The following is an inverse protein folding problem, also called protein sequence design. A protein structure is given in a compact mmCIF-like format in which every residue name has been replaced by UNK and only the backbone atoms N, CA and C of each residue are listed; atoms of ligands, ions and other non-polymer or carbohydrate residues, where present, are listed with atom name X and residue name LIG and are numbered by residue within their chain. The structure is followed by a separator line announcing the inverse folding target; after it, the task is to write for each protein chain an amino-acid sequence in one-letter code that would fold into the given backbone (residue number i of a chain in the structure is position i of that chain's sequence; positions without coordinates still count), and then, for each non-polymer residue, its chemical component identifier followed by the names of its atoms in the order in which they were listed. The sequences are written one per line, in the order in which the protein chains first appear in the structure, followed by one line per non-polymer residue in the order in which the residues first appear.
data_IF_968094465730
#
_entry.id   IF_968094465730
#
_cell.length_a   1.000
_cell.length_b   1.000
_cell.length_c   1.000
_cell.angle_alpha   90.00
_cell.angle_beta   90.00
_cell.angle_gamma   90.00
#
_symmetry.space_group_name_H-M   'P 1'
#
loop_
_entity.id
_entity.type
_entity.pdbx_description
1 polymer ?
#
# COMPACT_ATOMS: atom_id res chain seq x y z
N UNK A 1 -27.60 -14.69 -7.17
CA UNK A 1 -25.80 -14.83 -7.18
C UNK A 1 -25.42 -14.66 -8.80
N UNK A 2 -24.70 -13.37 -8.69
CA UNK A 2 -24.10 -12.96 -9.74
C UNK A 2 -23.60 -13.95 -11.00
N UNK A 3 -24.34 -14.18 -12.08
CA UNK A 3 -23.95 -14.91 -12.95
C UNK A 3 -22.47 -14.09 -13.35
N UNK A 4 -21.25 -15.29 -13.13
CA UNK A 4 -19.58 -15.24 -13.77
C UNK A 4 -19.74 -14.60 -15.04
N UNK A 5 -19.30 -13.93 -15.50
CA UNK A 5 -18.89 -12.75 -17.08
C UNK A 5 -18.58 -13.84 -17.95
N UNK A 6 -18.85 -13.91 -19.12
CA UNK A 6 -18.61 -14.82 -20.21
C UNK A 6 -17.12 -14.19 -20.63
N UNK A 7 -16.42 -15.03 -21.44
CA UNK A 7 -15.36 -14.80 -21.87
C UNK A 7 -15.46 -13.59 -23.23
N UNK A 8 -16.53 -13.52 -23.63
CA UNK A 8 -16.99 -12.36 -24.40
C UNK A 8 -17.04 -11.15 -23.86
N UNK A 9 -18.03 -11.37 -22.86
CA UNK A 9 -18.04 -10.04 -21.49
C UNK A 9 -16.95 -9.37 -21.19
N UNK A 10 -15.73 -10.66 -20.83
CA UNK A 10 -14.33 -10.03 -20.01
C UNK A 10 -13.78 -9.54 -21.29
N UNK A 11 -13.76 -9.92 -22.92
CA UNK A 11 -12.65 -9.33 -23.88
C UNK A 11 -13.82 -7.97 -24.32
N UNK A 12 -14.44 -8.49 -24.44
CA UNK A 12 -15.35 -6.70 -24.74
C UNK A 12 -15.17 -5.42 -23.49
N UNK A 13 -15.09 -5.62 -22.83
CA UNK A 13 -14.57 -4.72 -21.14
C UNK A 13 -13.32 -4.88 -21.44
N UNK A 14 -12.22 -5.78 -21.63
CA UNK A 14 -10.84 -5.22 -22.33
C UNK A 14 -10.84 -4.16 -23.37
N UNK A 15 -11.39 -4.24 -24.58
CA UNK A 15 -11.29 -3.49 -25.31
C UNK A 15 -12.03 -2.45 -25.52
N UNK A 16 -13.04 -1.97 -24.69
CA UNK A 16 -13.73 -1.44 -24.73
C UNK A 16 -14.12 -0.25 -23.20
N UNK A 17 -13.90 -0.39 -22.12
CA UNK A 17 -13.22 -0.26 -20.91
C UNK A 17 -12.36 0.97 -20.39
N UNK A 18 -12.24 1.90 -20.29
CA UNK A 18 -11.50 2.84 -20.23
C UNK A 18 -9.94 2.43 -19.21
N UNK A 19 -10.52 1.74 -17.97
CA UNK A 19 -9.83 1.78 -17.63
C UNK A 19 -8.57 0.35 -17.70
N UNK A 20 -8.91 -0.57 -18.93
CA UNK A 20 -7.90 -1.03 -19.27
C UNK A 20 -6.91 -0.71 -20.79
N UNK A 21 -7.36 0.45 -20.75
CA UNK A 21 -6.51 1.41 -21.94
C UNK A 21 -4.99 0.88 -21.50
N UNK A 22 -4.11 0.40 -22.76
CA UNK A 22 -2.91 0.22 -22.53
C UNK A 22 -2.57 -1.16 -21.49
N UNK A 23 -3.33 -1.42 -20.89
CA UNK A 23 -2.75 -2.85 -20.62
C UNK A 23 -3.13 -4.19 -21.25
N UNK A 24 -1.98 -4.60 -21.37
CA UNK A 24 -1.52 -5.62 -22.32
C UNK A 24 -1.02 -6.79 -21.11
N UNK A 25 -1.99 -7.90 -21.67
CA UNK A 25 -2.51 -9.75 -21.14
C UNK A 25 -1.43 -10.22 -22.09
N UNK A 26 -0.69 -11.26 -21.57
CA UNK A 26 0.20 -12.55 -22.62
C UNK A 26 -0.74 -13.47 -22.03
N UNK A 27 -2.38 -13.46 -21.88
CA UNK A 27 -3.46 -14.24 -21.79
C UNK A 27 -4.71 -14.25 -22.39
N UNK A 28 -5.53 -14.90 -22.56
CA UNK A 28 -7.07 -14.39 -23.19
C UNK A 28 -7.84 -14.86 -22.27
N UNK A 29 -8.95 -13.82 -22.44
CA UNK A 29 -10.56 -14.05 -21.60
C UNK A 29 -10.98 -15.11 -21.31
N UNK A 30 -10.56 -16.30 -22.58
CA UNK A 30 -10.98 -17.41 -21.84
C UNK A 30 -9.88 -18.40 -21.18
N UNK A 31 -8.85 -17.93 -21.11
CA UNK A 31 -8.16 -18.74 -20.10
C UNK A 31 -8.38 -18.08 -18.85
N UNK A 32 -9.35 -17.10 -18.29
CA UNK A 32 -9.77 -16.38 -17.21
C UNK A 32 -10.73 -17.23 -16.93
N UNK A 33 -11.71 -17.26 -17.75
CA UNK A 33 -13.12 -18.05 -17.68
C UNK A 33 -12.44 -19.78 -16.89
N UNK A 34 -11.66 -20.66 -17.88
CA UNK A 34 -11.06 -21.64 -17.55
C UNK A 34 -10.38 -21.97 -16.06
N UNK A 35 -9.65 -20.75 -15.25
CA UNK A 35 -9.14 -21.10 -14.49
C UNK A 35 -9.85 -20.62 -13.24
N UNK A 36 -11.00 -19.76 -13.06
CA UNK A 36 -11.74 -19.45 -12.00
C UNK A 36 -12.73 -19.99 -11.40
N UNK A 37 -13.04 -21.39 -11.90
CA UNK A 37 -14.05 -22.25 -11.36
C UNK A 37 -15.55 -21.43 -11.79
N UNK A 38 -16.40 -22.51 -11.21
CA UNK A 38 -18.08 -21.75 -11.36
C UNK A 38 -18.53 -21.41 -10.43
N UNK A 39 -18.28 -20.78 -9.82
CA UNK A 39 -18.97 -19.69 -8.51
C UNK A 39 -18.10 -18.66 -8.72
N UNK A 40 -18.34 -17.10 -9.04
CA UNK A 40 -17.94 -16.05 -8.56
C UNK A 40 -18.24 -15.66 -7.47
N UNK A 41 -17.50 -15.84 -6.73
CA UNK A 41 -17.30 -15.07 -5.40
C UNK A 41 -17.35 -13.48 -5.50
N UNK A 42 -17.86 -12.41 -5.19
CA UNK A 42 -17.41 -11.46 -4.89
C UNK A 42 -16.52 -10.39 -3.75
N UNK A 43 -16.13 -9.87 -4.73
CA UNK A 43 -14.94 -9.54 -3.42
C UNK A 43 -15.00 -7.74 -3.44
N UNK A 44 -16.12 -7.31 -3.01
CA UNK A 44 -16.86 -6.05 -2.64
C UNK A 44 -15.95 -4.74 -1.98
N UNK A 45 -14.98 -4.93 -0.79
CA UNK A 45 -13.82 -3.89 -0.55
C UNK A 45 -12.70 -3.91 -1.76
N UNK A 46 -12.12 -4.86 -2.10
CA UNK A 46 -11.38 -4.67 -3.48
C UNK A 46 -11.71 -4.08 -4.71
N UNK A 47 -13.00 -4.43 -5.29
CA UNK A 47 -13.83 -3.82 -6.01
C UNK A 47 -14.11 -2.33 -5.83
N UNK A 48 -14.42 -1.98 -4.55
CA UNK A 48 -14.71 -0.20 -4.25
C UNK A 48 -13.30 0.41 -4.43
N UNK A 49 -12.69 -0.59 -3.71
CA UNK A 49 -11.15 0.31 -3.43
C UNK A 49 -10.55 0.34 -4.42
N UNK A 50 -10.56 -0.57 -5.51
CA UNK A 50 -9.46 -0.63 -6.44
C UNK A 50 -10.16 0.67 -7.42
N UNK A 51 -11.57 0.74 -7.87
CA UNK A 51 -12.19 1.80 -8.82
C UNK A 51 -12.67 3.24 -8.05
N UNK A 52 -12.16 3.43 -6.86
CA UNK A 52 -11.94 4.44 -5.68
C UNK A 52 -10.59 5.11 -6.22
N UNK A 53 -9.63 4.26 -5.88
CA UNK A 53 -8.46 4.48 -5.82
C UNK A 53 -7.86 5.23 -7.52
N UNK A 54 -8.48 4.16 -8.44
CA UNK A 54 -8.48 4.61 -9.85
C UNK A 54 -9.42 5.53 -10.09
N UNK A 55 -10.28 6.50 -9.74
CA UNK A 55 -10.86 7.53 -10.20
C UNK A 55 -10.05 8.79 -9.38
N UNK A 56 -9.58 8.44 -7.97
CA UNK A 56 -8.72 9.71 -7.24
C UNK A 56 -7.57 9.98 -8.10
N UNK A 57 -7.08 9.16 -8.22
CA UNK A 57 -5.61 9.28 -9.53
C UNK A 57 -6.10 9.83 -10.53
N UNK A 58 -7.18 9.62 -11.05
CA UNK A 58 -7.55 10.46 -12.21
C UNK A 58 -8.38 11.90 -11.74
N UNK A 59 -8.59 12.27 -10.87
CA UNK A 59 -9.38 13.57 -10.62
C UNK A 59 -8.70 14.29 -9.93
N UNK A 60 -7.73 13.54 -8.86
CA UNK A 60 -7.42 14.62 -7.45
C UNK A 60 -5.81 14.08 -7.27
N UNK A 61 -5.02 14.04 -8.32
CA UNK A 61 -3.91 13.56 -8.66
C UNK A 61 -2.67 14.83 -7.51
N UNK A 62 -2.11 14.57 -7.07
CA UNK A 62 -1.85 12.82 -6.10
C UNK A 62 -2.48 12.78 -4.92
N UNK A 63 -2.96 11.26 -4.77
CA UNK A 63 -3.01 10.57 -4.29
C UNK A 63 -2.20 9.88 -2.80
N UNK A 64 -1.80 10.92 -1.86
CA UNK A 64 -1.44 10.76 -0.30
C UNK A 64 -1.59 9.69 0.38
N UNK A 65 -0.38 8.89 0.86
CA UNK A 65 -1.12 7.75 1.72
C UNK A 65 0.32 8.11 2.73
N UNK A 66 0.25 7.46 4.16
CA UNK A 66 1.26 7.36 5.18
C UNK A 66 0.95 5.31 5.22
N UNK A 67 2.12 5.09 5.38
CA UNK A 67 2.74 4.06 5.91
C UNK A 67 2.03 3.10 7.30
N UNK A 68 0.47 2.45 7.50
CA UNK A 68 -0.05 2.02 8.58
C UNK A 68 0.30 0.41 8.69
N UNK A 69 0.58 0.20 10.21
CA UNK A 69 0.89 -1.45 10.67
C UNK A 69 -0.33 -1.62 11.08
N UNK A 70 -0.93 -0.72 11.75
CA UNK A 70 -2.54 -1.12 12.48
C UNK A 70 -3.57 -0.71 11.93
N UNK A 71 -4.97 -1.13 12.70
CA UNK A 71 -6.28 -0.27 12.19
C UNK A 71 -6.70 0.66 12.51
N UNK A 72 -5.84 1.12 13.80
CA UNK A 72 -6.37 2.33 14.56
C UNK A 72 -5.24 3.99 13.87
N UNK A 73 -3.95 3.20 13.27
CA UNK A 73 -2.95 4.18 12.65
C UNK A 73 -4.10 4.44 11.11
N UNK A 74 -4.73 3.55 10.73
CA UNK A 74 -5.82 3.69 9.48
C UNK A 74 -6.53 4.62 9.75
N UNK A 75 -7.36 4.10 10.44
CA UNK A 75 -8.77 5.39 10.87
C UNK A 75 -8.30 6.56 11.59
N UNK A 76 -7.06 6.82 12.08
CA UNK A 76 -6.89 8.07 12.35
C UNK A 76 -6.35 8.91 10.73
N UNK A 77 -5.41 8.19 10.20
CA UNK A 77 -4.84 8.88 9.17
C UNK A 77 -6.58 9.07 8.07
N UNK A 78 -7.37 8.75 7.63
CA UNK A 78 -8.63 8.79 7.36
C UNK A 78 -9.63 9.37 7.99
N UNK A 79 -9.49 9.57 9.07
CA UNK A 79 -10.64 10.73 9.84
C UNK A 79 -9.54 12.44 9.85
N UNK A 80 -8.23 12.01 9.45
CA UNK A 80 -7.20 13.40 9.02
C UNK A 80 -7.63 14.18 8.04
N UNK A 81 -8.46 13.03 7.18
CA UNK A 81 -8.58 13.46 5.55
C UNK A 81 -8.29 12.88 4.54
N UNK A 82 -6.88 11.97 4.80
CA UNK A 82 -6.17 11.37 4.03
C UNK A 82 -6.85 10.47 3.09
N UNK A 83 -7.21 10.30 1.60
CA UNK A 83 -8.00 9.60 0.63
C UNK A 83 -7.36 8.65 0.16
N UNK A 84 -6.04 8.11 0.75
CA UNK A 84 -5.66 6.75 0.79
C UNK A 84 -4.50 6.26 1.84
N UNK A 85 -4.44 4.75 1.87
CA UNK A 85 -3.56 4.24 2.80
C UNK A 85 -2.36 3.36 2.08
N UNK A 86 -1.45 3.77 2.65
CA UNK A 86 -0.03 2.64 2.39
C UNK A 86 0.05 1.46 2.96
N UNK A 87 0.35 0.43 2.95
CA UNK A 87 0.90 -0.73 3.60
C UNK A 87 2.01 -1.63 3.28
N UNK A 88 3.02 -0.87 4.27
CA UNK A 88 4.36 -1.31 4.09
C UNK A 88 4.25 -2.64 4.36
N UNK A 89 5.74 -3.24 3.65
CA UNK A 89 5.81 -4.69 3.95
C UNK A 89 7.30 -4.58 4.83
N UNK A 90 7.90 -3.41 4.71
CA UNK A 90 8.85 -3.38 5.90
C UNK A 90 8.06 -3.30 7.20
N UNK A 91 7.19 -2.71 7.33
CA UNK A 91 6.51 -2.68 8.79
C UNK A 91 5.74 -3.57 9.19
N UNK A 92 5.30 -4.05 8.29
CA UNK A 92 4.63 -6.02 8.34
C UNK A 92 5.78 -6.67 8.73
N UNK A 93 7.25 -6.37 8.59
CA UNK A 93 8.22 -7.14 9.16
C UNK A 93 8.74 -6.59 10.14
N UNK A 94 8.46 -5.56 10.46
CA UNK A 94 9.18 -4.63 12.05
C UNK A 94 8.12 -5.14 13.16
N UNK A 95 6.76 -4.79 13.30
CA UNK A 95 6.00 -4.87 13.76
C UNK A 95 4.54 -5.41 13.78
N UNK A 96 4.70 -5.94 12.58
CA UNK A 96 2.56 -6.89 12.42
C UNK A 96 2.86 -8.13 12.09
N UNK A 97 4.00 -9.05 11.28
CA UNK A 97 3.79 -9.87 10.76
C UNK A 97 3.33 -11.38 11.91
N UNK A 98 2.99 -12.64 10.85
CA UNK A 98 2.10 -13.96 11.94
C UNK A 98 3.16 -14.44 12.54
N UNK A 99 4.82 -13.77 11.94
CA UNK A 99 5.39 -15.04 12.49
C UNK A 99 5.77 -14.45 13.96
N UNK A 100 5.28 -13.30 14.91
CA UNK A 100 5.27 -12.72 16.12
C UNK A 100 6.64 -12.45 16.36
N UNK A 101 7.65 -11.94 15.11
CA UNK A 101 9.31 -11.91 15.23
C UNK A 101 9.51 -10.28 14.51
N UNK A 102 10.20 -9.57 15.06
CA UNK A 102 10.75 -7.96 14.59
C UNK A 102 11.86 -8.66 13.53
N UNK A 103 11.92 -8.46 12.41
CA UNK A 103 12.67 -8.86 11.08
C UNK A 103 13.04 -7.33 10.91
N UNK A 104 14.05 -7.10 10.08
CA UNK A 104 14.67 -6.39 9.04
C UNK A 104 13.63 -6.84 7.40
N UNK A 105 13.73 -5.97 6.62
CA UNK A 105 13.04 -5.74 5.37
C UNK A 105 13.47 -6.62 4.35
N UNK A 106 13.45 -8.11 4.68
CA UNK A 106 14.03 -8.98 3.50
C UNK A 106 13.25 -10.00 3.62
N UNK A 107 12.18 -10.08 3.46
CA UNK A 107 10.77 -10.93 2.79
C UNK A 107 11.11 -12.30 3.96
N UNK A 108 11.39 -12.17 5.11
CA UNK A 108 11.46 -13.33 6.17
C UNK A 108 10.41 -13.73 6.50
N UNK A 109 9.69 -12.70 6.90
CA UNK A 109 7.81 -13.22 7.21
C UNK A 109 7.18 -14.24 6.55
N UNK A 110 5.86 -14.81 7.04
CA UNK A 110 5.15 -15.73 6.50
C UNK A 110 4.73 -14.63 5.25
N UNK A 111 4.09 -15.29 4.50
CA UNK A 111 3.27 -14.65 3.05
C UNK A 111 1.89 -14.24 3.35
N UNK A 112 1.22 -14.61 3.98
CA UNK A 112 0.12 -14.16 4.66
C UNK A 112 -0.01 -13.05 5.92
N UNK A 113 1.04 -12.38 6.22
CA UNK A 113 1.00 -11.28 7.06
C UNK A 113 0.71 -10.08 6.29
N UNK A 114 1.02 -9.85 5.39
CA UNK A 114 0.37 -8.34 4.41
C UNK A 114 -1.07 -8.31 4.25
N UNK A 115 -1.28 -9.48 3.67
CA UNK A 115 -3.20 -9.99 3.74
C UNK A 115 -3.98 -9.74 4.97
N UNK A 116 -3.05 -10.28 6.33
CA UNK A 116 -3.91 -9.85 7.64
C UNK A 116 -3.83 -8.87 7.74
N UNK A 117 -2.70 -8.00 7.87
CA UNK A 117 -3.00 -6.69 8.35
C UNK A 117 -3.88 -5.69 7.12
N UNK A 118 -4.25 -6.11 5.66
CA UNK A 118 -5.09 -5.66 4.90
C UNK A 118 -6.16 -5.58 5.48
N UNK A 119 -6.50 -6.92 5.62
CA UNK A 119 -8.54 -7.23 6.55
C UNK A 119 -8.19 -6.64 7.85
N UNK A 120 -7.53 -6.60 8.62
CA UNK A 120 -7.34 -5.99 9.69
C UNK A 120 -7.90 -4.11 9.69
N UNK A 121 -6.76 -3.40 8.67
CA UNK A 121 -7.29 -2.57 8.48
C UNK A 121 -8.79 -2.00 7.92
N UNK A 122 -9.42 -2.99 7.41
CA UNK A 122 -10.67 -2.98 6.58
C UNK A 122 -11.84 -3.42 8.03
N UNK A 123 -11.42 -4.25 8.24
CA UNK A 123 -12.26 -4.35 9.60
C UNK A 123 -11.99 -2.77 10.52
N UNK A 124 -11.08 -2.61 10.72
CA UNK A 124 -11.19 -1.17 11.59
C UNK A 124 -11.42 0.08 10.73
N UNK A 125 -11.88 0.58 9.77
CA UNK A 125 -12.28 1.47 9.24
C UNK A 125 -13.83 0.85 8.85
N UNK A 126 -14.24 -0.23 8.80
CA UNK A 126 -15.72 -0.38 9.02
C UNK A 126 -16.46 -0.55 10.21
N UNK A 127 -15.62 -0.35 11.19
CA UNK A 127 -16.08 -0.41 12.76
C UNK A 127 -15.99 1.13 13.03
N UNK A 128 -15.19 1.88 12.29
CA UNK A 128 -15.34 3.51 12.61
C UNK A 128 -16.83 3.64 11.69
N UNK A 129 -16.72 3.56 9.87
CA UNK A 129 -18.24 3.56 9.48
C UNK A 129 -19.18 2.73 9.89
N UNK A 130 -19.44 2.05 10.90
CA UNK A 130 -20.63 1.84 11.53
C UNK A 130 -21.10 2.68 12.60
N UNK A 131 -20.05 3.17 13.14
CA UNK A 131 -20.04 3.93 14.56
C UNK A 131 -20.72 5.52 13.97
N UNK A 132 -20.03 5.53 12.98
CA UNK A 132 -20.45 7.07 12.31
C UNK A 132 -22.13 6.87 11.52
N UNK A 133 -22.31 5.87 10.89
CA UNK A 133 -23.59 5.54 10.85
C UNK A 133 -24.44 5.55 11.83
N UNK A 134 -24.44 5.10 12.92
CA UNK A 134 -25.28 4.56 13.62
C UNK A 134 -25.46 6.40 14.83
N UNK A 135 -24.60 7.31 14.53
CA UNK A 135 -24.56 8.82 14.54
C UNK A 135 -25.35 9.45 13.31
N UNK A 136 -25.77 9.08 12.77
CA UNK A 136 -26.38 9.92 11.61
C UNK A 136 -25.05 10.61 10.62
N UNK A 137 -23.80 10.42 10.78
CA UNK A 137 -22.69 10.68 10.46
C UNK A 137 -22.37 10.19 8.84
N UNK A 138 -21.81 11.72 7.90
CA UNK A 138 -21.64 11.16 6.15
C UNK A 138 -20.15 11.50 6.16
N UNK A 139 -20.13 12.61 7.03
CA UNK A 139 -18.59 14.04 6.69
C UNK A 139 -17.51 12.89 6.02
N UNK A 140 -16.79 11.68 6.72
CA UNK A 140 -15.80 11.09 6.86
C UNK A 140 -16.28 9.69 5.35
N UNK A 141 -15.17 10.01 4.61
CA UNK A 141 -15.57 8.41 3.38
C UNK A 141 -14.58 7.81 3.79
N UNK A 142 -15.05 6.57 5.01
CA UNK A 142 -14.37 5.45 5.59
C UNK A 142 -13.43 4.47 4.92
N UNK A 143 -14.43 4.09 3.97
CA UNK A 143 -13.79 3.10 3.35
C UNK A 143 -12.21 3.70 2.09
N UNK A 144 -11.27 4.28 2.71
CA UNK A 144 -10.02 4.60 2.19
C UNK A 144 -9.27 3.20 1.11
N UNK A 145 -8.67 3.53 -0.05
CA UNK A 145 -8.16 2.51 -0.83
C UNK A 145 -7.09 2.22 0.01
N UNK A 146 -6.84 1.08 -0.13
CA UNK A 146 -5.10 0.30 0.78
C UNK A 146 -4.58 -0.25 -0.44
N UNK A 147 -2.83 0.48 -1.14
CA UNK A 147 -2.50 -0.07 -1.32
C UNK A 147 -1.27 -0.71 -0.70
N UNK A 148 -1.18 -2.03 -0.88
CA UNK A 148 -0.48 -2.90 -0.10
C UNK A 148 0.80 -3.55 -0.62
N UNK A 149 1.98 -3.77 -0.23
CA UNK A 149 3.03 -4.15 -0.65
C UNK A 149 3.04 -5.55 -0.42
N UNK A 150 3.57 -6.33 -1.73
CA UNK A 150 3.78 -7.55 -2.04
C UNK A 150 5.14 -7.98 -2.29
N UNK A 151 6.25 -6.97 -2.03
CA UNK A 151 7.42 -7.27 -1.89
C UNK A 151 7.88 -7.67 -3.77
N UNK A 152 8.90 -9.26 -3.62
CA UNK A 152 9.10 -9.56 -4.90
C UNK A 152 7.85 -11.02 -5.13
N UNK A 153 6.87 -10.96 -4.59
CA UNK A 153 6.09 -11.94 -4.50
C UNK A 153 6.53 -13.30 -3.80
N UNK A 154 7.34 -13.04 -2.91
CA UNK A 154 7.74 -14.28 -1.97
C UNK A 154 8.24 -15.35 -2.70
N UNK A 155 8.61 -15.54 -4.34
CA UNK A 155 8.81 -16.65 -4.91
C UNK A 155 8.84 -16.70 -6.38
N UNK A 156 8.38 -17.62 -7.64
CA UNK A 156 8.18 -17.56 -8.36
C UNK A 156 6.44 -16.74 -8.70
N UNK A 157 5.67 -16.55 -10.03
CA UNK A 157 5.18 -16.80 -11.03
C UNK A 157 3.77 -17.09 -9.79
N UNK A 158 4.12 -18.47 -9.18
CA UNK A 158 2.40 -19.19 -9.12
C UNK A 158 2.43 -17.91 -7.26
N UNK A 159 3.37 -17.80 -6.37
CA UNK A 159 3.50 -17.27 -5.06
C UNK A 159 2.69 -16.12 -5.22
N UNK A 160 3.20 -15.20 -6.65
CA UNK A 160 3.12 -13.77 -6.81
C UNK A 160 1.62 -13.87 -7.27
N UNK A 161 0.92 -14.70 -7.42
CA UNK A 161 -0.49 -15.31 -7.95
C UNK A 161 -0.93 -15.43 -6.75
N UNK A 162 -0.95 -16.14 -6.03
CA UNK A 162 -1.75 -16.32 -4.72
C UNK A 162 -1.58 -15.08 -3.88
N UNK A 163 -0.14 -14.60 -3.44
CA UNK A 163 -0.18 -13.48 -2.72
C UNK A 163 -1.36 -12.63 -3.42
N UNK A 164 -1.32 -11.78 -4.70
CA UNK A 164 -2.27 -11.50 -5.51
C UNK A 164 -3.49 -11.37 -5.13
N UNK A 165 -4.24 -12.39 -5.32
CA UNK A 165 -5.71 -13.08 -4.95
C UNK A 165 -5.56 -13.16 -3.13
N UNK A 166 -4.61 -13.30 -2.41
CA UNK A 166 -5.20 -13.01 -0.94
C UNK A 166 -4.96 -11.60 -0.46
N UNK A 167 -4.08 -11.04 -1.21
CA UNK A 167 -4.42 -9.32 -1.01
C UNK A 167 -6.01 -8.94 -1.96
N UNK A 168 -6.60 -9.34 -2.99
CA UNK A 168 -7.92 -9.02 -3.14
C UNK A 168 -8.78 -9.23 -2.41
N UNK A 169 -8.79 -10.77 -1.80
CA UNK A 169 -10.04 -11.53 -0.85
C UNK A 169 -9.61 -10.33 0.07
N UNK A 170 -8.49 -9.83 0.97
CA UNK A 170 -8.38 -9.12 2.10
C UNK A 170 -8.90 -7.86 1.74
N UNK A 171 -8.99 -7.16 0.38
CA UNK A 171 -10.10 -5.91 0.03
C UNK A 171 -8.77 -5.10 -0.13
N UNK A 172 -7.53 -5.15 -0.48
CA UNK A 172 -6.53 -4.26 -1.35
C UNK A 172 -7.48 -4.07 -2.73
N UNK A 173 -7.12 -2.28 -2.85
CA UNK A 173 -7.19 -1.41 -3.80
C UNK A 173 -6.06 -1.65 -4.97
N UNK A 174 -4.96 -1.65 -4.54
CA UNK A 174 -3.60 -1.71 -5.17
C UNK A 174 -3.02 -2.70 -4.60
N UNK A 175 -2.14 -3.01 -5.39
CA UNK A 175 -0.97 -3.58 -4.59
C UNK A 175 0.63 -3.71 -6.09
N UNK A 176 1.55 -3.35 -5.08
CA UNK A 176 2.79 -3.47 -5.60
C UNK A 176 3.72 -4.74 -5.81
N UNK A 177 4.60 -4.87 -6.79
CA UNK A 177 5.38 -6.05 -6.92
C UNK A 177 6.99 -5.25 -7.30
N UNK A 178 8.12 -5.38 -6.83
CA UNK A 178 9.29 -5.44 -7.15
C UNK A 178 10.18 -6.48 -7.87
N UNK A 179 11.02 -5.88 -9.01
CA UNK A 179 11.34 -6.98 -9.63
C UNK A 179 13.11 -7.85 -9.15
N UNK A 180 13.20 -7.75 -7.68
CA UNK A 180 13.89 -8.34 -6.96
C UNK A 180 14.27 -9.60 -6.81
N UNK A 181 15.33 -10.41 -6.92
CA UNK A 181 15.28 -12.08 -6.09
C UNK A 181 14.41 -12.47 -5.07
N UNK A 182 13.17 -12.80 -4.58
CA UNK A 182 12.94 -13.33 -3.40
C UNK A 182 13.64 -13.79 -1.92
N UNK A 183 14.30 -14.71 -2.50
CA UNK A 183 15.30 -15.04 -1.07
C UNK A 183 16.52 -14.34 -1.37
N UNK A 184 16.49 -12.51 -1.41
CA UNK A 184 17.85 -12.24 -1.24
C UNK A 184 17.07 -10.55 -1.02
N UNK A 185 15.86 -10.46 -1.06
CA UNK A 185 15.18 -9.45 -1.64
C UNK A 185 15.11 -8.35 -0.05
N UNK A 186 16.07 -7.03 -0.75
CA UNK A 186 15.95 -5.90 0.48
C UNK A 186 14.87 -5.16 0.63
N UNK A 187 14.89 -3.81 1.41
CA UNK A 187 14.70 -2.18 1.55
C UNK A 187 14.97 -2.01 0.52
N UNK A 188 14.78 -1.00 -0.27
CA UNK A 188 15.13 -0.22 -1.56
C UNK A 188 16.01 0.42 -1.54
N UNK A 189 16.42 1.13 -0.36
CA UNK A 189 17.26 1.95 0.14
C UNK A 189 18.93 1.11 1.03
N UNK A 190 19.09 -0.26 0.91
CA UNK A 190 19.94 -1.26 1.62
C UNK A 190 21.12 -1.37 0.45
N UNK A 191 21.64 -1.79 0.58
CA UNK A 191 22.76 -2.76 -0.31
C UNK A 191 22.38 -3.94 -0.71
N UNK A 192 23.00 -4.58 -1.66
CA UNK A 192 23.19 -6.05 -1.92
C UNK A 192 21.82 -6.67 -2.59
N UNK A 193 21.31 -5.62 -3.24
CA UNK A 193 19.81 -5.59 -3.84
C UNK A 193 20.54 -6.62 -5.39
N UNK A 194 19.61 -7.64 -5.33
CA UNK A 194 20.04 -8.50 -6.69
C UNK A 194 18.67 -8.86 -7.40
N UNK A 195 18.44 -8.22 -8.60
CA UNK A 195 17.57 -8.26 -9.58
C UNK A 195 17.13 -9.44 -9.83
N UNK A 196 15.65 -9.96 -10.55
CA UNK A 196 15.53 -10.64 -11.73
C UNK A 196 15.61 -10.12 -13.00
N UNK A 197 16.04 -11.29 -14.02
CA UNK A 197 15.67 -10.84 -15.36
C UNK A 197 14.45 -10.00 -15.81
N UNK A 198 14.51 -9.01 -16.31
CA UNK A 198 13.00 -8.28 -17.08
C UNK A 198 12.25 -9.23 -17.44
N UNK A 199 12.45 -10.50 -18.25
CA UNK A 199 11.47 -11.18 -18.64
C UNK A 199 10.99 -11.88 -17.18
N UNK A 200 11.32 -12.34 -16.28
CA UNK A 200 10.95 -12.72 -15.22
C UNK A 200 9.92 -11.89 -14.51
N UNK A 201 10.25 -10.43 -13.99
CA UNK A 201 9.71 -9.91 -13.12
C UNK A 201 8.31 -9.27 -14.36
N UNK A 202 8.17 -9.55 -15.57
CA UNK A 202 7.06 -9.63 -16.14
C UNK A 202 6.09 -10.58 -15.99
N UNK A 203 6.49 -11.99 -16.28
CA UNK A 203 5.80 -12.81 -15.96
C UNK A 203 5.05 -12.99 -14.46
N UNK A 204 5.49 -12.32 -13.22
CA UNK A 204 5.13 -12.26 -11.95
C UNK A 204 3.83 -11.21 -12.12
N UNK A 205 4.35 -10.15 -13.15
CA UNK A 205 3.04 -8.92 -12.94
C UNK A 205 1.77 -9.70 -14.26
N UNK A 206 2.56 -10.13 -14.70
CA UNK A 206 1.24 -11.32 -15.27
C UNK A 206 0.40 -12.03 -14.54
N UNK A 207 1.01 -13.03 -13.93
CA UNK A 207 0.72 -13.82 -12.57
C UNK A 207 -0.22 -12.93 -11.55
N UNK A 208 0.38 -11.35 -11.26
CA UNK A 208 -1.11 -10.82 -10.32
C UNK A 208 -1.77 -10.13 -11.53
N UNK A 209 -1.99 -9.37 -12.44
CA UNK A 209 -3.22 -9.14 -13.39
C UNK A 209 -3.89 -11.07 -13.93
N UNK A 210 -3.27 -11.91 -13.62
CA UNK A 210 -4.44 -13.10 -13.92
C UNK A 210 -4.88 -12.91 -12.61
N UNK A 211 -4.26 -13.44 -11.81
CA UNK A 211 -5.20 -13.39 -10.29
C UNK A 211 -6.22 -12.19 -10.01
N UNK A 212 -6.33 -11.13 -10.38
CA UNK A 212 -7.02 -9.88 -10.53
C UNK A 212 -8.10 -10.20 -11.27
N UNK A 213 -8.19 -10.71 -12.54
CA UNK A 213 -8.55 -10.92 -13.64
C UNK A 213 -9.70 -11.84 -13.29
N UNK A 214 -8.99 -13.16 -12.29
CA UNK A 214 -9.88 -14.29 -12.56
C UNK A 214 -10.62 -13.96 -10.82
N UNK A 215 -10.41 -12.91 -9.94
CA UNK A 215 -11.25 -12.57 -9.12
C UNK A 215 -12.37 -11.85 -9.76
N UNK A 216 -12.37 -11.19 -10.63
CA UNK A 216 -13.60 -10.35 -11.08
C UNK A 216 -13.08 -8.66 -10.96
N UNK A 217 -12.21 -8.61 -10.30
CA UNK A 217 -11.83 -7.18 -9.79
C UNK A 217 -10.83 -6.11 -10.19
N UNK A 218 -11.13 -4.77 -10.36
CA UNK A 218 -10.06 -4.02 -11.35
C UNK A 218 -9.02 -3.71 -10.17
N UNK A 219 -8.13 -4.59 -9.94
CA UNK A 219 -7.37 -3.79 -9.31
C UNK A 219 -5.97 -3.08 -9.45
N UNK A 220 -5.43 -2.17 -9.24
CA UNK A 220 -4.40 -1.30 -9.00
C UNK A 220 -3.27 -2.19 -9.14
N UNK A 221 -2.64 -2.46 -10.53
CA UNK A 221 -1.28 -2.71 -10.16
C UNK A 221 -0.28 -2.13 -10.81
N UNK A 222 0.90 -1.80 -9.56
CA UNK A 222 2.09 -1.11 -9.52
C UNK A 222 3.43 -2.10 -9.67
N UNK A 223 3.94 -1.80 -10.78
CA UNK A 223 5.63 -2.01 -10.55
C UNK A 223 6.49 -1.11 -10.13
N UNK A 224 6.99 -1.77 -9.67
CA UNK A 224 8.09 -1.46 -8.75
C UNK A 224 9.84 -2.13 -9.77
N UNK A 225 10.79 -1.33 -10.32
CA UNK A 225 11.89 -1.17 -10.24
C UNK A 225 12.74 -0.87 -9.29
N UNK A 226 13.75 -1.48 -8.74
CA UNK A 226 15.04 -1.28 -7.98
C UNK A 226 16.35 -1.17 -8.69
N UNK A 227 16.20 -1.40 -9.80
CA UNK A 227 17.35 -1.03 -10.89
C UNK A 227 18.07 0.29 -10.91
N UNK A 228 17.55 1.42 -10.01
CA UNK A 228 18.62 2.13 -9.84
C UNK A 228 19.92 2.31 -9.11
N UNK A 229 19.68 1.35 -7.84
CA UNK A 229 21.11 0.85 -7.35
C UNK A 229 21.15 -0.35 -6.69
N UNK A 230 20.37 -1.01 -7.89
CA UNK A 230 21.17 -2.88 -7.60
C UNK A 230 22.26 -2.50 -8.28
N UNK A 231 23.28 -3.67 -7.99
CA UNK A 231 24.76 -4.25 -8.45
C UNK A 231 24.78 -5.85 -8.85
N UNK A 232 23.29 -6.13 -8.65
CA UNK A 232 23.42 -8.10 -8.69
C UNK A 232 22.26 -8.28 -9.73
N UNK A 233 22.50 -9.01 -10.48
CA UNK A 233 21.27 -9.82 -11.27
C UNK A 233 21.31 -11.25 -10.97
N UNK A 234 20.31 -12.24 -11.46
CA UNK A 234 20.40 -13.37 -10.88
C UNK A 234 20.77 -13.93 -12.37
N UNK A 235 20.33 -13.51 -13.55
CA UNK A 235 20.61 -13.78 -14.86
C UNK A 235 21.31 -13.09 -15.83
N UNK A 236 21.76 -13.58 -16.89
CA UNK A 236 21.83 -12.73 -18.45
C UNK A 236 21.36 -13.08 -19.21
N UNK A 237 19.84 -14.00 -19.23
CA UNK A 237 19.05 -14.56 -20.04
C UNK A 237 18.48 -13.75 -20.59
N UNK A 238 18.34 -12.39 -20.56
CA UNK A 238 17.33 -11.25 -20.96
C UNK A 238 17.92 -10.32 -22.03
N UNK A 239 17.98 -10.46 -23.25
CA UNK A 239 18.49 -9.18 -23.91
C UNK A 239 18.51 -7.49 -23.31
N UNK A 240 17.93 -7.40 -22.98
CA UNK A 240 16.95 -6.51 -22.29
C UNK A 240 18.09 -6.14 -21.27
N UNK A 241 18.39 -6.73 -20.38
CA UNK A 241 19.34 -6.67 -19.43
C UNK A 241 20.99 -6.53 -19.90
N UNK A 242 21.04 -6.84 -21.27
CA UNK A 242 22.18 -6.95 -21.27
C UNK A 242 23.80 -5.80 -21.40
N UNK A 243 22.76 -4.26 -21.73
CA UNK A 243 23.37 -3.13 -22.01
C UNK A 243 23.97 -2.17 -20.49
N UNK A 244 23.37 -3.58 -19.43
CA UNK A 244 24.20 -2.92 -17.83
C UNK A 244 24.62 -4.28 -17.09
N UNK A 245 25.22 -5.06 -18.04
CA UNK A 245 25.59 -6.16 -17.29
C UNK A 245 27.60 -5.75 -17.59
N UNK A 246 28.49 -6.15 -16.47
CA UNK A 246 29.58 -6.05 -16.28
C UNK A 246 30.60 -6.80 -16.65
N UNK A 247 29.47 -8.18 -17.05
CA UNK A 247 30.42 -9.75 -17.50
C UNK A 247 30.94 -10.07 -16.39
N UNK A 248 30.98 -9.78 -14.91
CA UNK A 248 31.73 -10.77 -14.40
C UNK A 248 30.53 -11.37 -13.06
N UNK A 249 31.37 -12.51 -12.70
CA UNK A 249 30.35 -13.27 -11.46
C UNK A 249 30.36 -13.19 -10.24
N UNK A 250 29.79 -12.89 -9.25
CA UNK A 250 29.88 -13.21 -8.06
C UNK A 250 30.45 -14.91 -6.94
N UNK A 251 30.72 -14.85 -6.53
CA UNK A 251 31.23 -16.63 -5.44
C UNK A 251 29.53 -16.88 -5.63
N UNK A 252 28.39 -16.40 -5.40
CA UNK A 252 26.83 -16.99 -5.35
C UNK A 252 26.29 -17.20 -6.55
N UNK A 253 27.04 -16.79 -8.12
CA UNK A 253 27.19 -17.22 -9.25
C UNK A 253 26.02 -16.09 -9.40
N UNK A 254 25.67 -14.89 -8.72
CA UNK A 254 24.99 -13.44 -9.69
C UNK A 254 25.70 -12.91 -10.49
N UNK A 255 25.55 -11.91 -11.42
CA UNK A 255 26.32 -11.36 -12.45
C UNK A 255 26.16 -9.70 -12.09
N UNK A 256 26.84 -9.51 -11.72
CA UNK A 256 27.60 -7.52 -11.54
C UNK A 256 26.61 -6.83 -12.62
N UNK A 257 25.50 -6.06 -11.82
CA UNK A 257 25.00 -5.08 -13.16
C UNK A 257 25.21 -3.69 -12.28
N UNK A 258 25.07 -3.11 -13.64
CA UNK A 258 25.37 -1.24 -12.92
C UNK A 258 24.08 -0.62 -12.70
N UNK A 259 23.75 -0.47 -11.84
CA UNK A 259 22.51 0.12 -11.53
C UNK A 259 22.33 1.63 -12.07
N UNK A 260 21.41 2.12 -12.48
CA UNK A 260 21.36 3.79 -12.54
C UNK A 260 19.72 4.05 -12.98
N UNK A 261 19.49 5.35 -13.14
CA UNK A 261 18.59 5.88 -13.54
C UNK A 261 18.05 5.40 -14.99
N UNK A 262 18.37 4.91 -16.16
CA UNK A 262 19.09 4.63 -17.12
C UNK A 262 18.04 3.00 -17.76
N UNK A 263 18.92 2.34 -15.96
CA UNK A 263 18.73 1.28 -16.35
C UNK A 263 17.13 0.95 -15.20
N UNK A 264 16.53 2.10 -14.73
CA UNK A 264 15.26 1.75 -14.37
C UNK A 264 14.35 2.24 -15.23
N UNK A 265 15.22 3.14 -16.18
CA UNK A 265 13.68 3.59 -17.21
C UNK A 265 13.58 2.65 -18.11
N UNK A 266 14.76 1.77 -18.45
CA UNK A 266 14.54 0.96 -19.76
C UNK A 266 13.54 -0.10 -18.93
N UNK A 267 13.49 -0.85 -18.02
CA UNK A 267 13.18 -2.03 -17.09
C UNK A 267 11.31 -0.99 -16.47
N UNK A 268 11.60 0.20 -16.38
CA UNK A 268 10.13 0.62 -16.11
C UNK A 268 9.14 0.94 -17.70
N UNK A 269 10.17 0.88 -18.59
CA UNK A 269 9.12 1.10 -20.34
C UNK A 269 8.83 -0.38 -20.42
N UNK A 270 9.93 -1.82 -20.23
CA UNK A 270 9.21 -3.36 -20.06
C UNK A 270 8.14 -3.09 -19.27
N UNK A 271 7.94 -2.75 -17.94
CA UNK A 271 6.58 -2.95 -17.29
C UNK A 271 5.96 -2.25 -17.42
N UNK A 272 6.03 -0.87 -18.41
CA UNK A 272 4.60 -0.27 -18.11
C UNK A 272 3.29 -0.56 -19.31
N UNK A 273 3.64 -1.58 -20.28
CA UNK A 273 2.36 -2.45 -20.60
C UNK A 273 1.46 -3.24 -20.14
N UNK A 274 2.00 -3.78 -18.60
CA UNK A 274 1.28 -4.53 -17.96
C UNK A 274 0.76 -4.15 -16.41
N UNK A 275 1.59 -2.83 -16.33
CA UNK A 275 1.21 -2.01 -14.73
C UNK A 275 0.18 -0.66 -15.10
N UNK A 276 -0.54 -0.94 -14.27
CA UNK A 276 -1.62 0.70 -13.83
C UNK A 276 -0.72 1.68 -13.45
N UNK A 277 0.49 1.86 -12.38
CA UNK A 277 1.56 2.35 -12.38
C UNK A 277 3.34 1.99 -12.33
N UNK A 278 4.49 2.67 -12.81
CA UNK A 278 5.37 2.61 -12.83
C UNK A 278 5.88 3.06 -11.53
N UNK A 279 7.37 2.09 -10.41
CA UNK A 279 7.69 3.07 -9.39
C UNK A 279 9.09 2.72 -9.71
N UNK A 280 10.15 3.77 -9.77
CA UNK A 280 11.11 3.94 -9.16
C UNK A 280 11.93 4.36 -8.02
N UNK A 281 12.71 2.85 -7.39
CA UNK A 281 13.60 3.08 -5.62
C UNK A 281 13.90 4.23 -6.06
N UNK A 282 14.51 5.30 -5.59
CA UNK A 282 15.31 5.88 -5.74
C UNK A 282 16.80 6.21 -4.46
N UNK A 283 17.88 7.15 -4.70
CA UNK A 283 18.63 6.73 -3.62
C UNK A 283 18.81 7.72 -2.71
N UNK A 284 18.01 8.95 -3.37
CA UNK A 284 17.97 10.76 -2.71
C UNK A 284 16.47 11.12 -3.16
N UNK A 285 15.97 11.94 -2.32
CA UNK A 285 14.85 12.57 -2.74
C UNK A 285 15.17 14.15 -3.66
N UNK A 286 15.26 13.73 -4.92
CA UNK A 286 15.32 14.48 -6.00
C UNK A 286 14.84 14.71 -7.38
N UNK A 287 14.12 15.56 -7.56
CA UNK A 287 13.46 15.94 -8.44
C UNK A 287 13.35 16.44 -9.54
N UNK A 288 14.99 16.32 -9.78
CA UNK A 288 15.17 16.40 -11.14
C UNK A 288 15.52 14.96 -11.88
N UNK A 289 16.30 13.68 -10.67
CA UNK A 289 16.32 12.75 -11.23
C UNK A 289 14.58 12.21 -11.25
N UNK A 290 13.87 12.74 -10.43
CA UNK A 290 11.95 12.28 -10.53
C UNK A 290 11.26 12.75 -11.90
N UNK A 291 11.84 13.74 -12.63
CA UNK A 291 11.61 14.72 -13.57
C UNK A 291 11.78 13.53 -14.74
N UNK A 292 13.63 13.04 -14.75
CA UNK A 292 14.15 12.77 -15.72
C UNK A 292 13.25 10.90 -16.21
N UNK A 293 13.10 10.46 -14.89
CA UNK A 293 12.39 9.14 -14.69
C UNK A 293 11.26 9.50 -16.09
N UNK A 294 10.59 10.03 -15.20
CA UNK A 294 8.95 10.63 -16.09
C UNK A 294 9.05 10.92 -17.11
N UNK A 295 9.89 11.99 -17.42
CA UNK A 295 9.83 11.83 -18.96
C UNK A 295 10.56 10.66 -19.77
N UNK A 296 11.13 9.85 -19.40
CA UNK A 296 12.47 8.53 -20.10
C UNK A 296 10.72 7.37 -19.98
N UNK A 297 9.41 7.73 -19.33
CA UNK A 297 8.44 6.51 -19.08
C UNK A 297 7.50 7.15 -20.15
N UNK A 298 7.17 8.23 -20.12
CA UNK A 298 6.01 9.33 -20.85
C UNK A 298 6.57 9.55 -22.33
N UNK A 299 7.83 9.50 -22.66
CA UNK A 299 8.39 9.28 -24.13
C UNK A 299 7.56 8.44 -24.82
N UNK A 300 7.62 7.08 -24.40
CA UNK A 300 7.03 5.92 -24.72
C UNK A 300 5.39 5.90 -24.17
N UNK A 301 5.27 6.47 -23.14
CA UNK A 301 4.20 6.02 -22.97
C UNK A 301 3.51 6.99 -22.15
N UNK A 302 3.16 8.23 -23.06
CA UNK A 302 2.50 9.69 -22.47
C UNK A 302 1.47 9.37 -21.86
N UNK A 303 1.53 9.89 -20.47
CA UNK A 303 0.01 9.81 -19.40
C UNK A 303 0.19 9.11 -18.60
N UNK A 304 0.95 7.57 -18.73
CA UNK A 304 1.92 6.39 -17.55
C UNK A 304 1.76 7.23 -16.40
N UNK A 305 0.65 6.26 -15.22
CA UNK A 305 1.12 6.91 -14.18
C UNK A 305 2.07 6.54 -13.28
N UNK A 306 2.63 7.15 -12.55
CA UNK A 306 4.01 7.25 -11.36
C UNK A 306 3.63 6.99 -10.21
N UNK A 307 4.47 6.14 -9.48
CA UNK A 307 4.25 5.86 -8.17
C UNK A 307 5.33 6.51 -7.26
N UNK A 308 5.61 7.37 -5.94
CA UNK A 308 6.69 8.05 -5.88
C UNK A 308 6.72 7.62 -4.06
N UNK A 309 7.53 6.66 -3.13
CA UNK A 309 7.98 7.08 -2.34
C UNK A 309 8.64 7.74 -1.67
N UNK A 310 7.93 8.44 -0.83
CA UNK A 310 8.62 9.90 -0.07
C UNK A 310 9.49 9.34 1.48
N UNK A 311 10.68 8.29 0.93
CA UNK A 311 10.71 7.30 1.91
C UNK A 311 11.55 8.23 3.11
N UNK A 312 11.53 7.55 4.82
CA UNK A 312 12.03 8.14 5.85
C UNK A 312 13.48 7.43 5.83
N UNK A 313 13.61 6.65 5.12
CA UNK A 313 15.15 6.36 4.33
C UNK A 313 16.15 7.66 4.36
N UNK A 314 15.46 8.41 3.59
CA UNK A 314 15.72 9.86 3.81
C UNK A 314 15.95 10.80 3.95
N UNK A 315 17.03 11.47 4.35
CA UNK A 315 17.29 12.81 5.82
C UNK A 315 16.92 13.80 4.91
N UNK A 316 15.97 13.85 4.97
CA UNK A 316 15.23 15.29 4.14
C UNK A 316 15.83 16.71 4.71
N UNK A 317 16.03 17.22 5.78
CA UNK A 317 16.43 18.40 5.53
C UNK A 317 17.71 18.55 5.65
N UNK A 318 19.01 17.54 5.71
CA UNK A 318 20.18 17.22 5.30
C UNK A 318 20.30 17.44 3.40
N UNK A 319 19.52 16.85 2.64
CA UNK A 319 19.21 16.47 1.10
C UNK A 319 18.47 18.04 0.65
N UNK A 320 17.89 18.43 1.37
CA UNK A 320 16.85 19.49 0.44
C UNK A 320 16.32 20.58 1.60
N UNK A 321 16.52 21.66 1.24
CA UNK A 321 16.06 22.80 1.61
C UNK A 321 14.25 23.20 2.55
N UNK A 322 13.64 23.67 3.31
CA UNK A 322 12.34 23.81 3.74
C UNK A 322 11.56 24.10 2.71
N UNK A 323 11.97 25.33 1.62
CA UNK A 323 11.22 25.61 0.38
C UNK A 323 10.78 24.42 -0.49
N UNK A 324 11.85 24.01 -0.83
CA UNK A 324 11.76 22.20 -1.78
C UNK A 324 11.38 21.08 -1.13
N UNK A 325 10.94 20.92 0.23
CA UNK A 325 10.75 19.98 0.96
C UNK A 325 9.38 20.13 0.89
N UNK A 326 8.79 21.55 1.22
CA UNK A 326 6.84 21.99 0.80
C UNK A 326 6.58 21.73 -0.13
N UNK A 327 7.26 22.29 -1.29
CA UNK A 327 6.64 21.94 -2.75
C UNK A 327 6.99 20.83 -3.16
N UNK A 328 8.05 19.66 -2.46
CA UNK A 328 8.32 18.48 -3.17
C UNK A 328 7.13 17.39 -4.04
N UNK A 329 6.09 17.31 -3.30
CA UNK A 329 5.04 16.48 -3.65
C UNK A 329 4.10 17.37 -4.60
N UNK A 330 3.83 18.27 -4.62
CA UNK A 330 3.30 18.60 -5.94
C UNK A 330 4.19 19.24 -7.18
N UNK A 331 5.08 19.20 -7.00
CA UNK A 331 6.23 18.99 -8.14
C UNK A 331 6.03 17.63 -8.80
N UNK A 332 6.45 16.59 -7.62
CA UNK A 332 5.92 15.53 -8.21
C UNK A 332 4.71 14.94 -8.65
N UNK A 333 3.14 15.88 -8.28
CA UNK A 333 2.12 15.40 -8.63
C UNK A 333 2.21 15.88 -10.33
N UNK A 334 2.91 17.31 -10.74
CA UNK A 334 2.64 17.53 -11.77
C UNK A 334 3.73 17.08 -13.08
N UNK A 335 4.79 16.22 -12.45
CA UNK A 335 5.26 15.29 -13.37
C UNK A 335 4.80 13.67 -13.33
N UNK A 336 3.20 13.52 -13.03
CA UNK A 336 2.36 12.37 -13.40
C UNK A 336 3.03 11.37 -12.34
N UNK A 337 3.48 11.70 -10.89
CA UNK A 337 3.34 10.67 -9.79
C UNK A 337 2.19 11.19 -8.84
N UNK A 338 1.24 9.98 -9.38
CA UNK A 338 -0.02 9.92 -9.08
C UNK A 338 -1.02 9.41 -8.00
N UNK A 339 0.37 8.45 -7.06
CA UNK A 339 0.40 8.12 -5.76
C UNK A 339 1.55 8.50 -5.00
N UNK A 340 1.51 9.17 -3.97
CA UNK A 340 2.77 9.57 -3.40
C UNK A 340 2.51 9.27 -1.96
N UNK A 341 3.90 7.93 -1.40
CA UNK A 341 3.48 7.63 0.24
C UNK A 341 4.76 7.53 1.08
N UNK A 342 4.75 8.34 2.11
CA UNK A 342 5.66 8.17 3.02
C UNK A 342 5.97 6.53 4.09
N UNK A 343 6.34 5.41 3.45
CA UNK A 343 6.40 4.06 3.66
C UNK A 343 6.28 3.58 5.22
N UNK A 344 7.52 4.27 5.93
CA UNK A 344 7.38 3.76 7.10
C UNK A 344 7.01 5.03 8.36
N UNK A 345 6.10 5.90 7.86
CA UNK A 345 5.30 7.12 8.75
C UNK A 345 4.91 6.29 10.18
N UNK A 346 3.69 5.20 10.00
CA UNK A 346 3.77 4.83 11.52
C UNK A 346 4.64 3.77 12.28
N UNK A 347 5.57 3.46 11.65
CA UNK A 347 6.90 3.39 12.36
C UNK A 347 7.60 4.35 13.40
N UNK A 348 7.91 5.33 12.85
CA UNK A 348 8.51 6.52 13.27
C UNK A 348 7.54 7.20 14.15
N UNK A 349 5.98 7.59 13.93
CA UNK A 349 5.43 7.93 14.96
C UNK A 349 4.85 7.45 16.20
N UNK A 350 4.84 6.04 16.02
CA UNK A 350 4.75 5.37 16.88
C UNK A 350 6.04 4.90 17.87
N UNK A 351 6.83 4.53 17.24
CA UNK A 351 8.12 4.27 18.31
C UNK A 351 8.47 5.69 18.71
N UNK A 352 8.71 6.71 18.30
CA UNK A 352 8.87 7.86 18.80
C UNK A 352 7.92 9.05 19.93
N UNK A 353 6.41 8.73 19.75
CA UNK A 353 5.39 9.16 20.43
C UNK A 353 5.62 7.95 21.77
N UNK A 354 5.64 6.49 21.87
CA UNK A 354 6.11 5.69 22.90
C UNK A 354 7.31 6.12 23.84
N UNK A 355 8.38 6.27 23.26
CA UNK A 355 9.97 6.52 23.49
C UNK A 355 9.62 7.95 24.18
N UNK A 356 9.13 9.22 23.97
CA UNK A 356 9.04 10.46 24.40
C UNK A 356 7.69 10.20 25.66
N UNK A 357 6.93 9.54 25.58
CA UNK A 357 5.98 9.18 27.14
C UNK A 357 6.29 8.37 27.97
N UNK A 358 7.06 7.20 27.61
CA UNK A 358 7.90 6.15 28.21
C UNK A 358 9.05 6.86 29.33
N UNK A 359 9.82 8.29 28.36
CA UNK A 359 11.01 8.78 28.49
C UNK A 359 10.22 9.82 29.96
N UNK A 360 8.94 10.44 29.26
CA UNK A 360 8.41 11.46 30.19
C UNK A 360 7.77 11.06 31.57
N UNK A 361 7.30 9.46 31.54
CA UNK A 361 6.68 8.56 32.44
C UNK A 361 7.68 8.21 33.38
N UNK A 362 8.71 7.98 33.25
CA UNK A 362 9.80 7.56 33.91
C UNK A 362 10.56 8.80 34.96
N UNK A 363 10.46 10.07 34.62
CA UNK A 363 11.07 10.83 35.16
C UNK A 363 9.99 11.87 35.99
N UNK A 364 8.46 11.44 35.55
CA UNK A 364 7.62 13.14 36.47
C UNK A 364 6.35 12.12 36.54
N UNK A 365 6.02 10.81 36.11
CA UNK A 365 4.97 10.01 36.16
C UNK A 365 3.99 10.19 35.64
N UNK A 366 2.69 10.81 36.11
CA UNK A 366 1.46 11.19 35.83
C UNK A 366 1.05 12.26 35.29
N UNK A 367 2.15 13.27 35.33
CA UNK A 367 2.91 14.49 34.95
C UNK A 367 2.56 14.33 32.92
N UNK A 368 3.51 13.53 32.84
CA UNK A 368 3.89 12.93 31.35
C UNK A 368 2.79 12.50 30.55
N UNK A 369 1.95 11.68 31.66
CA UNK A 369 0.24 11.57 30.93
C UNK A 369 -0.20 12.08 30.58
N UNK A 370 -0.56 13.57 31.60
CA UNK A 370 -1.22 13.98 31.52
C UNK A 370 -0.97 15.29 30.50
N UNK A 371 0.02 15.57 30.48
CA UNK A 371 0.15 16.10 28.77
C UNK A 371 -0.16 15.56 27.84
N UNK A 372 -0.18 14.37 27.40
CA UNK A 372 -0.17 13.45 26.05
C UNK A 372 -1.94 13.63 26.56
N UNK A 373 -2.90 13.40 27.19
CA UNK A 373 -4.07 13.75 27.81
C UNK A 373 -4.49 15.26 27.54
N UNK A 374 -4.13 15.92 27.47
CA UNK A 374 -4.22 17.90 27.22
C UNK A 374 -4.14 17.77 25.99
N UNK A 375 -2.79 17.55 24.91
CA UNK A 375 -2.76 17.29 24.24
C UNK A 375 -4.03 16.95 22.66
N UNK A 376 -4.58 15.72 23.56
CA UNK A 376 -5.75 15.22 22.81
C UNK A 376 -6.94 15.78 22.85
N UNK A 377 -7.45 16.65 24.39
CA UNK A 377 -7.70 17.18 24.05
C UNK A 377 -8.49 18.65 22.91
N UNK A 378 -6.84 18.99 23.15
CA UNK A 378 -6.41 20.43 22.13
C UNK A 378 -7.16 19.83 21.15
N UNK A 379 -6.56 18.96 20.54
CA UNK A 379 -6.77 17.80 18.91
C UNK A 379 -8.13 17.73 18.84
N UNK A 380 -9.16 17.37 19.42
CA UNK A 380 -10.51 17.29 19.57
C UNK A 380 -11.07 18.27 19.43
N UNK A 381 -10.43 19.78 20.19
CA UNK A 381 -11.14 20.89 19.90
C UNK A 381 -10.56 21.65 18.61
N UNK A 382 -9.62 21.34 18.35
CA UNK A 382 -9.52 21.91 17.27
C UNK A 382 -9.55 21.33 15.73
N UNK A 383 -9.51 20.31 16.03
CA UNK A 383 -9.02 19.45 14.36
C UNK A 383 -10.13 18.36 14.61
N UNK A 384 -10.89 18.04 15.32
CA UNK A 384 -11.95 17.07 15.47
C UNK A 384 -11.45 15.71 15.99
N UNK A 385 -10.09 15.50 16.92
CA UNK A 385 -9.93 13.98 17.22
C UNK A 385 -10.55 13.09 17.64
N UNK A 386 -10.80 12.22 17.17
CA UNK A 386 -12.21 11.22 18.35
C UNK A 386 -11.95 10.35 19.24
N UNK A 387 -10.25 9.91 19.65
CA UNK A 387 -9.76 8.99 20.03
C UNK A 387 -10.02 9.43 22.19
N UNK A 388 -9.87 10.79 22.14
CA UNK A 388 -10.06 11.01 24.03
C UNK A 388 -11.12 10.05 24.35
N UNK A 389 -12.63 9.96 23.35
CA UNK A 389 -13.36 9.32 24.10
C UNK A 389 -13.13 8.09 23.78
N UNK A 390 -12.16 7.04 24.39
CA UNK A 390 -11.60 5.97 23.45
C UNK A 390 -12.88 4.38 23.71
N UNK A 391 -13.67 4.36 24.56
CA UNK A 391 -14.45 3.77 24.89
C UNK A 391 -15.56 3.90 23.44
N UNK A 392 -16.11 4.82 23.04
CA UNK A 392 -17.42 5.23 22.27
C UNK A 392 -16.15 5.22 20.98
N UNK A 393 -15.24 5.86 21.12
CA UNK A 393 -14.20 5.37 19.71
C UNK A 393 -13.63 4.29 19.16
N UNK A 394 -13.90 3.12 19.81
CA UNK A 394 -13.64 1.71 19.56
C UNK A 394 -15.07 0.67 19.44
N UNK A 395 -16.05 1.61 19.91
CA UNK A 395 -17.29 1.25 19.15
C UNK A 395 -18.56 0.26 20.74
N UNK A 396 -17.77 1.22 21.53
CA UNK A 396 -18.60 0.67 22.79
C UNK A 396 -20.32 1.16 22.73
N UNK A 397 -20.60 2.31 22.13
CA UNK A 397 -22.23 2.39 22.05
C UNK A 397 -22.63 1.98 21.04
N UNK A 398 -21.90 1.65 19.80
CA UNK A 398 -22.27 0.30 18.82
C UNK A 398 -22.78 -0.69 19.13
N UNK A 399 -22.11 -1.27 20.06
CA UNK A 399 -21.98 -2.64 21.00
C UNK A 399 -23.38 -2.41 22.05
N UNK A 400 -23.93 -1.43 22.30
CA UNK A 400 -24.41 -1.17 23.09
C UNK A 400 -25.44 -0.99 22.42
N UNK A 401 -26.32 -0.39 21.48
CA UNK A 401 -26.90 -0.16 20.26
C UNK A 401 -27.29 -1.48 19.72
N UNK A 402 -26.47 -2.69 19.55
CA UNK A 402 -26.63 -4.13 18.77
C UNK A 402 -27.42 -4.71 20.34
N UNK A 403 -27.04 -4.59 21.18
CA UNK A 403 -27.42 -5.49 22.68
C UNK A 403 -28.68 -4.96 22.85
N UNK A 404 -29.29 -3.84 22.93
CA UNK A 404 -30.79 -2.87 22.84
C UNK A 404 -31.28 -3.56 22.15
N UNK A 405 -30.92 -3.49 20.79
CA UNK A 405 -32.03 -4.17 19.48
C UNK A 405 -32.10 -5.89 19.60
N UNK A 406 -31.16 -6.56 20.44
CA UNK A 406 -31.22 -8.08 20.54
C UNK A 406 -32.46 -8.19 21.59
N UNK A 407 -31.98 -7.63 22.86
CA UNK A 407 -32.92 -7.60 23.71
C UNK A 407 -34.28 -6.75 23.40
N UNK A 408 -34.93 -6.15 22.32
CA UNK A 408 -35.96 -5.60 22.13
C UNK A 408 -36.22 -4.04 23.37
N UNK A 409 -35.05 -3.77 23.76
CA UNK A 409 -35.32 -2.41 24.48
C UNK A 409 -35.07 -2.98 26.26
N UNK A 410 -34.34 -4.54 26.57
CA UNK A 410 -34.80 -4.77 27.76
C UNK A 410 -33.64 -4.67 28.64
N UNK A 411 -32.20 -4.52 28.04
CA UNK A 411 -30.78 -4.64 28.34
C UNK A 411 -30.39 -4.25 29.53
N UNK A 412 -29.79 -4.14 31.26
CA UNK A 412 -29.77 -3.60 31.74
C UNK A 412 -28.20 -4.01 32.46
N UNK A 413 -27.28 -4.16 30.92
CA UNK A 413 -25.96 -4.45 30.97
C UNK A 413 -25.30 -3.74 30.19
N UNK A 414 -25.86 -2.38 29.44
CA UNK A 414 -25.40 -1.24 28.81
C UNK A 414 -24.13 -1.24 28.74
N UNK A 415 -23.32 -0.71 28.30
CA UNK A 415 -21.57 -0.30 28.90
C UNK A 415 -21.31 1.08 29.17
N UNK A 416 -21.96 2.08 28.05
CA UNK A 416 -21.77 3.84 28.48
C UNK A 416 -22.50 4.37 29.48
N UNK A 417 -23.33 4.10 29.85
CA UNK A 417 -24.55 4.51 30.75
C UNK A 417 -24.41 4.72 31.44
N UNK A 418 -23.37 4.46 32.09
CA UNK A 418 -22.55 4.38 33.63
C UNK A 418 -21.45 4.84 33.79
N UNK A 419 -20.24 4.64 32.61
CA UNK A 419 -18.92 5.20 32.42
C UNK A 419 -18.36 6.22 32.33
N UNK A 420 -17.28 6.28 33.13
CA UNK A 420 -16.42 7.31 33.54
C UNK A 420 -16.07 8.58 32.30
N UNK A 421 -16.19 7.48 31.31
CA UNK A 421 -16.48 8.49 29.99
C UNK A 421 -17.49 9.34 30.01
N UNK A 422 -18.62 8.63 29.82
CA UNK A 422 -19.42 9.54 29.86
C UNK A 422 -19.78 10.85 31.28
N UNK A 423 -18.77 10.82 32.56
CA UNK A 423 -18.86 11.12 32.99
C UNK A 423 -18.24 12.48 33.27
N UNK A 424 -16.99 11.96 32.79
CA UNK A 424 -15.61 12.84 33.10
C UNK A 424 -15.29 13.73 31.28
N UNK A 425 -15.61 13.23 30.37
CA UNK A 425 -14.71 13.19 29.41
C UNK A 425 -16.24 14.01 28.20
#
# INVERSE_FOLDING_TARGET
MSTPRTAEQIRTSWETDPRWKGVERRYTAADVVKLRGTVQVEHTLGRMGAERLWTLMQNEPPVRALGALTGNMAVQQVAAGLKGIYLSGWQVAADANTAGQMYPDQSLYPVDSVPNVVRRINAALTRADQIAHLEGRSDVHWFAPIVADAEAGFGGDLNAYELMKALVEAGAAGVHFEDQLASAKKCGHMGGKVLVPTREFVQKLQAARLAADVLDVPTVLVARTDAHSATLITSDVDERDHAFLERTRTVEGFWKYRGSLEAAIARGLAYAPVADLVWCETSTPDLDEAKRFAEGIHARYPGKRLAYNCSPSFNWSKKLDAATIAKFQRELGAMGYAFQFVTLAGFHALNLSMFELASGYRDEAMTAYSRLQDREFDLQKSAGYGAVTHQKFVGTGWFDALQETISGGESSTKALDDSTEKHQF
#
